data_IF_614086245260
#
_entry.id   IF_614086245260
#
_cell.length_a   1.000
_cell.length_b   1.000
_cell.length_c   1.000
_cell.angle_alpha   90.00
_cell.angle_beta   90.00
_cell.angle_gamma   90.00
#
_symmetry.space_group_name_H-M   'P 1'
#
loop_
_entity.id
_entity.type
_entity.pdbx_description
1 polymer ?
#
# COMPACT_ATOMS: atom_id res chain seq x y z
N UNK A 1 -3.78 0.78 16.20
CA UNK A 1 -2.82 -0.05 15.37
C UNK A 1 -3.83 0.49 13.64
N UNK A 2 -2.65 0.77 13.03
CA UNK A 2 -3.25 0.93 11.13
C UNK A 2 -2.96 -0.47 10.49
N UNK A 3 -3.63 -0.86 10.13
CA UNK A 3 -3.75 -1.88 9.47
C UNK A 3 -3.38 -1.22 8.08
N UNK A 4 -3.38 -2.38 6.92
CA UNK A 4 -3.59 -2.19 5.37
C UNK A 4 -2.92 -3.74 4.76
N UNK A 5 -2.86 -3.28 2.74
CA UNK A 5 -2.29 -4.10 3.03
C UNK A 5 -1.75 -3.64 1.53
N UNK A 6 -0.82 -3.80 0.98
CA UNK A 6 0.24 -3.93 -0.16
C UNK A 6 0.05 -5.13 -1.03
N UNK A 7 -0.35 -4.95 -2.43
CA UNK A 7 -0.89 -5.90 -3.84
C UNK A 7 0.19 -4.72 -4.48
N UNK A 8 0.80 -6.24 -5.40
CA UNK A 8 1.69 -6.02 -6.35
C UNK A 8 0.91 -7.03 -7.67
N UNK A 9 0.68 -6.67 -8.89
CA UNK A 9 0.15 -7.15 -10.13
C UNK A 9 1.51 -7.25 -10.89
N UNK A 10 1.56 -9.06 -10.83
CA UNK A 10 2.85 -9.61 -11.54
C UNK A 10 2.00 -10.22 -12.37
N UNK A 11 2.63 -10.29 -13.92
CA UNK A 11 1.96 -11.04 -14.94
C UNK A 11 0.37 -11.14 -15.27
N UNK A 12 -0.28 -10.24 -14.62
CA UNK A 12 -1.68 -10.54 -14.76
C UNK A 12 -2.43 -10.55 -13.43
N UNK A 13 -1.50 -11.06 -12.58
CA UNK A 13 -2.22 -11.64 -11.47
C UNK A 13 -1.68 -10.76 -10.30
N UNK A 14 -2.85 -10.39 -9.28
CA UNK A 14 -2.67 -9.48 -7.68
C UNK A 14 -1.84 -10.60 -7.21
N UNK A 15 -1.68 -10.16 -6.33
CA UNK A 15 -0.35 -10.82 -4.84
C UNK A 15 -0.58 -9.64 -3.89
N UNK A 16 -0.95 -10.12 -2.54
CA UNK A 16 -1.31 -9.01 -1.60
C UNK A 16 -0.50 -9.88 -0.29
N UNK A 17 -0.51 -8.77 0.27
CA UNK A 17 -0.13 -8.87 2.14
C UNK A 17 -0.64 -8.17 2.13
N UNK A 18 -0.60 -8.57 3.76
CA UNK A 18 -1.68 -8.03 4.65
C UNK A 18 -0.54 -7.26 5.65
N UNK A 19 -0.96 -5.80 5.88
CA UNK A 19 -0.06 -4.79 6.74
C UNK A 19 -0.39 -4.73 8.36
N UNK A 20 -0.83 -5.94 8.65
CA UNK A 20 -1.06 -5.93 10.20
C UNK A 20 -0.86 -4.61 11.44
N UNK A 21 -0.06 -3.95 11.35
CA UNK A 21 -0.01 -2.74 12.07
C UNK A 21 1.14 -1.49 11.22
N UNK A 22 1.07 -0.63 11.69
CA UNK A 22 2.32 0.38 11.08
C UNK A 22 2.04 0.85 9.10
N UNK A 23 1.07 0.42 8.98
CA UNK A 23 0.41 0.66 7.74
C UNK A 23 -0.08 2.12 7.25
N UNK A 24 0.56 3.24 7.94
CA UNK A 24 0.07 4.40 7.88
C UNK A 24 1.57 4.86 6.83
N UNK A 25 1.45 6.00 6.14
CA UNK A 25 2.51 6.46 5.46
C UNK A 25 4.27 5.99 5.34
N UNK A 26 4.45 7.12 7.16
CA UNK A 26 5.56 7.01 7.24
C UNK A 26 6.56 5.79 7.73
N UNK A 27 5.53 4.50 8.14
CA UNK A 27 5.49 3.23 8.49
C UNK A 27 5.73 2.56 7.47
N UNK A 28 5.28 1.26 7.10
CA UNK A 28 4.97 0.67 5.72
C UNK A 28 5.25 1.52 4.43
N UNK A 29 4.26 2.59 4.69
CA UNK A 29 4.24 3.50 3.43
C UNK A 29 5.67 3.90 2.84
N UNK A 30 6.36 4.43 3.72
CA UNK A 30 7.76 4.67 3.11
C UNK A 30 8.12 3.46 2.87
N UNK A 31 8.48 2.12 2.94
CA UNK A 31 9.12 1.12 2.57
C UNK A 31 8.34 0.65 1.11
N UNK A 32 7.23 0.93 1.02
CA UNK A 32 6.77 0.70 0.13
C UNK A 32 7.41 1.34 -1.09
N UNK A 33 6.94 2.66 -0.76
CA UNK A 33 7.65 4.19 -1.42
C UNK A 33 9.38 3.51 -2.55
N UNK A 34 9.94 3.13 -1.25
CA UNK A 34 11.61 2.62 -1.12
C UNK A 34 11.51 1.48 -2.12
N UNK A 35 11.35 0.78 -1.75
CA UNK A 35 10.81 -0.62 -2.94
C UNK A 35 10.70 -0.63 -3.95
N UNK A 36 9.55 0.59 -4.35
CA UNK A 36 9.18 0.91 -5.42
C UNK A 36 10.37 1.80 -6.48
N UNK A 37 11.40 2.68 -5.61
CA UNK A 37 11.87 3.23 -6.46
C UNK A 37 13.46 2.65 -6.86
N UNK A 38 13.26 1.65 -6.18
CA UNK A 38 14.43 0.67 -6.20
C UNK A 38 14.49 -0.41 -7.15
N UNK A 39 12.93 -0.76 -7.55
CA UNK A 39 12.65 -2.16 -8.06
C UNK A 39 12.69 -3.21 -7.23
N UNK A 40 12.04 -2.63 -5.99
CA UNK A 40 12.47 -3.80 -5.05
C UNK A 40 11.23 -4.62 -4.40
N UNK A 41 9.81 -4.46 -5.15
CA UNK A 41 8.67 -4.26 -4.84
C UNK A 41 8.45 -6.21 -4.64
N UNK A 42 8.93 -6.84 -5.46
CA UNK A 42 8.80 -8.24 -5.25
C UNK A 42 9.33 -8.92 -4.52
N UNK A 43 10.73 -8.60 -3.73
CA UNK A 43 11.41 -8.75 -2.19
C UNK A 43 10.44 -8.35 -1.26
N UNK A 44 10.28 -6.85 -1.32
CA UNK A 44 9.10 -6.69 -0.14
C UNK A 44 7.88 -7.17 -0.26
N UNK A 45 7.30 -7.68 -1.08
CA UNK A 45 6.04 -8.63 -1.11
C UNK A 45 6.60 -10.25 -0.50
N UNK A 46 7.33 -10.27 -0.91
CA UNK A 46 7.94 -11.77 -0.69
C UNK A 46 8.24 -12.15 0.93
N UNK A 47 8.86 -10.62 1.25
CA UNK A 47 8.97 -10.89 3.11
C UNK A 47 8.21 -10.64 3.61
N UNK A 48 6.70 -10.14 3.31
CA UNK A 48 5.81 -9.72 3.59
C UNK A 48 4.49 -10.74 3.80
N UNK A 49 4.79 -11.43 2.84
CA UNK A 49 3.93 -12.50 2.67
C UNK A 49 4.33 -13.39 3.40
N UNK A 50 5.38 -13.69 3.60
CA UNK A 50 6.53 -15.29 4.51
C UNK A 50 5.93 -14.61 5.84
N UNK A 51 5.55 -13.80 6.44
CA UNK A 51 4.92 -13.66 7.94
C UNK A 51 3.14 -14.23 8.17
N UNK A 52 2.67 -14.47 6.55
CA UNK A 52 1.47 -14.75 6.91
C UNK A 52 1.48 -16.43 6.28
N UNK A 53 0.37 -17.43 7.07
CA UNK A 53 0.15 -17.91 6.64
C UNK A 53 -0.07 -18.54 5.33
N UNK A 54 0.18 -19.90 4.86
CA UNK A 54 -0.57 -19.95 3.24
C UNK A 54 -2.10 -19.97 3.53
N UNK A 55 -2.38 -20.66 4.22
CA UNK A 55 -4.10 -20.20 3.88
C UNK A 55 -4.65 -18.23 3.58
N UNK A 56 -3.94 -17.73 4.68
CA UNK A 56 -4.18 -16.34 4.56
C UNK A 56 -3.42 -15.88 2.92
N UNK A 57 -2.26 -15.78 2.70
CA UNK A 57 -2.13 -15.92 1.44
C UNK A 57 -3.18 -16.22 0.06
N UNK A 58 -3.44 -17.16 0.27
CA UNK A 58 -4.49 -17.66 -1.13
C UNK A 58 -5.79 -16.64 -1.28
N UNK A 59 -6.06 -16.70 0.63
CA UNK A 59 -7.40 -16.13 0.35
C UNK A 59 -7.36 -14.51 0.41
N UNK A 60 -6.17 -13.75 0.20
CA UNK A 60 -6.09 -12.57 -0.08
C UNK A 60 -5.51 -12.42 -1.55
N UNK A 61 -5.30 -13.36 -2.09
CA UNK A 61 -5.20 -13.34 -3.15
C UNK A 61 -5.99 -13.25 -4.55
N UNK A 62 -7.01 -14.49 -3.46
CA UNK A 62 -8.44 -14.98 -3.88
C UNK A 62 -9.52 -13.59 -4.24
N UNK A 63 -9.39 -12.53 -3.37
CA UNK A 63 -10.42 -12.15 -2.72
C UNK A 63 -10.47 -10.65 -2.39
N UNK A 64 -9.09 -9.96 -2.95
CA UNK A 64 -9.03 -8.57 -3.37
C UNK A 64 -9.51 -8.27 -3.85
N UNK A 65 -9.89 -7.13 -4.24
CA UNK A 65 -10.92 -6.40 -4.93
C UNK A 65 -10.73 -5.43 -6.04
N UNK A 66 -10.19 -5.39 -7.13
CA UNK A 66 -9.20 -4.60 -8.23
C UNK A 66 -9.85 -3.11 -8.32
N UNK A 67 -11.28 -3.09 -7.53
CA UNK A 67 -11.63 -1.61 -8.28
C UNK A 67 -11.08 -0.72 -6.67
N UNK A 68 -11.07 -1.21 -6.18
CA UNK A 68 -10.40 -0.41 -4.29
C UNK A 68 -9.92 -1.53 -3.86
N UNK A 69 -9.47 -2.67 -4.00
CA UNK A 69 -8.32 -3.63 -3.28
C UNK A 69 -8.47 -4.00 -2.38
N UNK A 70 -9.41 -3.91 -1.89
CA UNK A 70 -10.31 -4.52 -0.67
C UNK A 70 -10.51 -6.01 -0.44
N UNK A 71 -10.11 -6.53 0.60
CA UNK A 71 -10.63 -7.91 0.66
C UNK A 71 -12.13 -8.11 0.82
N UNK A 72 -12.82 -8.92 0.15
CA UNK A 72 -13.99 -9.02 -0.21
C UNK A 72 -15.19 -10.03 0.10
N UNK A 73 -14.17 -11.21 1.01
CA UNK A 73 -14.58 -12.34 1.20
C UNK A 73 -15.36 -11.91 3.14
N UNK A 74 -16.89 -12.15 2.86
CA UNK A 74 -17.73 -11.52 3.86
C UNK A 74 -17.05 -12.24 4.88
N UNK A 75 -16.52 -13.03 5.63
CA UNK A 75 -16.19 -13.58 6.70
C UNK A 75 -14.72 -13.06 7.44
N UNK A 76 -13.98 -12.61 6.04
CA UNK A 76 -12.58 -11.93 6.51
C UNK A 76 -12.92 -10.47 6.46
N UNK A 77 -13.93 -9.74 5.74
CA UNK A 77 -14.07 -8.15 5.64
C UNK A 77 -14.72 -7.51 7.27
N UNK A 78 -15.73 -8.75 7.68
CA UNK A 78 -16.08 -8.12 9.20
C UNK A 78 -14.74 -7.61 9.86
N UNK A 79 -13.67 -8.68 9.97
CA UNK A 79 -12.45 -8.84 10.78
C UNK A 79 -11.18 -7.82 10.07
N UNK A 80 -10.98 -7.67 8.80
CA UNK A 80 -9.84 -6.97 8.30
C UNK A 80 -10.35 -5.63 7.81
N UNK A 81 -10.00 -4.63 8.78
CA UNK A 81 -10.60 -3.12 8.29
C UNK A 81 -9.00 -2.49 8.02
N UNK A 82 -8.78 -2.32 6.36
CA UNK A 82 -7.50 -1.75 6.08
C UNK A 82 -7.90 -0.45 6.27
N UNK A 83 -6.86 0.37 6.55
CA UNK A 83 -7.00 2.21 6.55
C UNK A 83 -6.38 2.52 5.45
N UNK A 84 -5.33 1.79 4.85
CA UNK A 84 -3.77 2.30 3.71
C UNK A 84 -3.94 1.09 2.86
N UNK A 85 -4.03 1.19 1.65
CA UNK A 85 -4.05 0.64 0.80
C UNK A 85 -2.59 0.89 -0.26
N UNK A 86 -1.49 -0.09 -0.68
CA UNK A 86 -0.73 0.35 -1.95
C UNK A 86 -0.83 -0.96 -2.61
N UNK A 87 -0.98 0.09 -3.78
CA UNK A 87 -0.75 -1.05 -5.12
C UNK A 87 -0.01 -0.50 -6.18
N UNK A 88 1.21 -1.79 -6.47
CA UNK A 88 2.11 -1.47 -7.82
C UNK A 88 1.40 -2.48 -8.79
N UNK A 89 1.25 -1.06 -9.70
CA UNK A 89 0.60 -2.26 -11.10
C UNK A 89 1.12 -1.16 -12.40
N UNK A 90 1.23 -1.91 -13.34
CA UNK A 90 1.81 -1.19 -14.44
C UNK A 90 3.00 0.19 -14.33
N UNK A 91 4.17 -0.28 -13.74
CA UNK A 91 4.99 1.09 -13.02
C UNK A 91 4.17 2.33 -12.41
N UNK A 92 3.44 2.15 -11.61
CA UNK A 92 2.36 3.08 -10.81
C UNK A 92 2.17 2.68 -9.75
N UNK A 93 2.53 3.23 -8.72
CA UNK A 93 2.18 3.55 -7.09
C UNK A 93 0.87 3.99 -6.71
N UNK A 94 -0.47 3.05 -6.26
CA UNK A 94 -1.22 4.02 -6.14
C UNK A 94 -1.43 3.44 -4.50
N UNK A 95 -1.61 4.37 -3.78
CA UNK A 95 -1.75 4.63 -2.53
C UNK A 95 -3.63 4.64 -1.95
N UNK A 96 -4.43 4.06 -1.35
CA UNK A 96 -5.66 3.95 -0.76
C UNK A 96 -5.45 4.38 0.62
N UNK A 97 -6.55 5.01 1.09
CA UNK A 97 -6.69 5.94 2.68
C UNK A 97 -8.25 5.36 2.81
N UNK A 98 -8.78 4.42 3.59
CA UNK A 98 -10.18 4.59 3.93
C UNK A 98 -11.14 3.97 2.16
N UNK A 99 -10.36 3.29 1.51
CA UNK A 99 -11.03 2.88 0.52
C UNK A 99 -11.16 3.93 -0.36
N UNK A 100 -10.40 5.13 -0.84
CA UNK A 100 -10.30 5.90 -1.39
C UNK A 100 -8.97 6.60 -1.80
N UNK A 101 -8.86 6.61 -3.23
CA UNK A 101 -7.82 6.66 -4.02
C UNK A 101 -6.93 8.11 -3.46
N UNK A 102 -5.87 8.06 -2.96
CA UNK A 102 -5.57 9.19 -2.46
C UNK A 102 -3.86 10.01 -3.56
N UNK A 103 -3.43 9.15 -3.81
CA UNK A 103 -2.42 9.20 -5.32
C UNK A 103 -2.51 8.14 -5.76
N UNK A 104 -1.53 8.37 -7.70
CA UNK A 104 -1.27 7.84 -8.08
C UNK A 104 0.53 8.16 -8.35
N UNK A 105 1.54 7.39 -7.93
CA UNK A 105 2.77 8.31 -8.27
C UNK A 105 3.60 7.54 -9.41
N UNK A 106 4.17 7.87 -10.46
CA UNK A 106 5.22 7.27 -11.26
C UNK A 106 6.86 7.50 -10.16
N UNK A 107 7.71 7.11 -10.57
CA UNK A 107 9.26 7.24 -10.16
C UNK A 107 9.51 8.49 -9.55
N UNK A 108 9.19 9.51 -10.43
CA UNK A 108 9.33 10.63 -10.28
C UNK A 108 9.18 11.11 -8.43
N UNK A 109 7.33 11.44 -9.03
CA UNK A 109 6.34 11.29 -7.81
C UNK A 109 6.50 10.81 -6.22
N UNK A 110 6.62 9.94 -6.75
CA UNK A 110 7.41 8.86 -5.39
C UNK A 110 8.81 9.05 -4.84
N UNK A 111 9.61 9.49 -6.11
CA UNK A 111 11.05 10.14 -5.09
C UNK A 111 10.94 11.51 -4.26
N UNK A 112 10.09 12.56 -4.58
CA UNK A 112 9.57 13.91 -4.12
C UNK A 112 8.59 13.34 -3.28
N UNK A 113 7.77 12.33 -2.74
CA UNK A 113 6.82 11.98 -1.58
C UNK A 113 7.88 11.48 -0.14
N UNK A 114 9.26 10.64 -1.13
CA UNK A 114 10.40 10.15 -0.20
C UNK A 114 10.80 10.95 0.84
N UNK A 115 11.30 12.12 -0.34
CA UNK A 115 11.71 13.21 0.53
C UNK A 115 11.24 13.91 1.57
N UNK A 116 10.07 14.60 1.09
CA UNK A 116 8.59 15.10 2.49
C UNK A 116 8.70 14.40 2.82
N UNK A 117 8.49 13.03 3.09
CA UNK A 117 8.27 12.49 4.47
C UNK A 117 9.62 12.13 5.37
N UNK A 118 10.58 12.53 4.65
CA UNK A 118 11.99 12.57 5.66
C UNK A 118 12.16 13.40 6.06
N UNK A 119 11.83 14.42 5.75
CA UNK A 119 11.83 16.18 5.95
C UNK A 119 10.75 17.02 6.80
N UNK A 120 10.11 16.33 6.70
CA UNK A 120 8.71 16.91 7.27
C UNK A 120 7.54 16.34 8.45
N UNK A 121 7.73 17.03 9.31
CA UNK A 121 7.00 16.58 10.63
C UNK A 121 5.54 16.54 10.18
N UNK A 122 5.02 17.49 9.32
CA UNK A 122 3.47 17.12 8.90
C UNK A 122 2.94 16.18 7.92
N UNK A 123 3.37 15.16 7.39
CA UNK A 123 3.40 14.12 6.44
C UNK A 123 2.59 12.74 7.31
N UNK A 124 2.91 13.16 8.99
CA UNK A 124 1.88 11.89 10.03
C UNK A 124 0.57 12.77 10.05
N UNK A 125 0.59 13.47 10.06
CA UNK A 125 -0.37 14.44 10.70
C UNK A 125 -1.39 14.24 9.94
N UNK A 126 -2.30 13.30 10.00
CA UNK A 126 -3.98 12.98 9.23
C UNK A 126 -4.06 13.54 7.91
N UNK A 127 -5.35 13.38 7.56
CA UNK A 127 -5.83 13.97 5.97
C UNK A 127 -5.70 15.20 5.52
N UNK A 128 -5.59 16.17 6.56
CA UNK A 128 -5.13 17.26 5.61
C UNK A 128 -3.46 17.49 5.60
N UNK A 129 -2.86 16.43 5.84
CA UNK A 129 -1.27 16.73 4.98
C UNK A 129 -1.15 16.62 3.38
N UNK A 130 -2.28 15.53 3.36
CA UNK A 130 -2.60 14.92 1.89
C UNK A 130 -3.09 16.40 0.95
N UNK A 131 -3.51 17.50 1.12
CA UNK A 131 -4.20 18.72 0.71
C UNK A 131 -2.68 19.62 0.62
N UNK A 132 -1.33 19.52 1.15
CA UNK A 132 -0.65 20.43 1.25
C UNK A 132 0.57 19.68 0.56
N UNK A 133 0.58 18.39 0.10
CA UNK A 133 1.71 17.93 -0.74
C UNK A 133 1.18 17.73 -2.22
N UNK A 134 1.84 18.34 -3.16
CA UNK A 134 1.65 17.90 -4.78
C UNK A 134 1.18 16.78 -5.10
N UNK A 135 -0.06 16.81 -6.07
CA UNK A 135 -0.52 14.93 -6.12
C UNK A 135 0.56 14.83 -7.55
N UNK A 136 1.05 15.34 -7.71
CA UNK A 136 1.72 15.41 -9.54
C UNK A 136 2.53 16.69 -9.37
N UNK A 137 3.47 16.42 -10.33
CA UNK A 137 4.91 17.18 -10.74
C UNK A 137 4.74 16.82 -11.59
#
# INVERSE_FOLDING_TARGET
>A
MTRGYFVLEMKGLLHAAALMSDAYLEGYGKEIIEAFLNNNEERLLDTLRAKMNEKDRTEMDRYICPEWYRITKKSEAKDYIAEYGYVISAEKLKIYNNGKLLITMDKITAKEWLYLIDHSDKVYTVNHAYHDIPSSL
#
